data_IF_913078991960
#
_entry.id   IF_913078991960
#
_cell.length_a   1.000
_cell.length_b   1.000
_cell.length_c   1.000
_cell.angle_alpha   90.00
_cell.angle_beta   90.00
_cell.angle_gamma   90.00
#
_symmetry.space_group_name_H-M   'P 1'
#
loop_
_entity.id
_entity.type
_entity.pdbx_description
1 polymer ?
#
# COMPACT_ATOMS: atom_id res chain seq x y z
N UNK A 1 15.99 18.33 5.05
CA UNK A 1 15.95 19.11 6.88
C UNK A 1 15.00 17.91 7.50
N UNK A 2 15.32 17.82 8.58
CA UNK A 2 15.19 17.02 9.38
C UNK A 2 13.37 17.10 10.02
N UNK A 3 12.26 16.24 9.88
CA UNK A 3 11.58 17.07 10.45
C UNK A 3 11.02 16.91 11.41
N UNK A 4 10.47 18.33 12.34
CA UNK A 4 10.86 18.19 13.59
C UNK A 4 9.02 17.46 14.44
N UNK A 5 9.17 16.44 14.18
CA UNK A 5 8.22 15.46 15.00
C UNK A 5 8.27 15.00 15.51
N UNK A 6 7.36 14.89 16.87
CA UNK A 6 7.34 13.99 18.14
C UNK A 6 7.03 12.54 17.87
N UNK A 7 8.14 11.70 18.80
CA UNK A 7 7.79 10.36 18.62
C UNK A 7 6.72 10.09 18.69
N UNK A 8 6.18 9.27 17.83
CA UNK A 8 4.76 8.43 18.19
C UNK A 8 4.02 8.31 16.95
N UNK A 9 2.91 7.47 16.81
CA UNK A 9 2.06 7.90 15.66
C UNK A 9 1.68 9.42 15.18
N UNK A 10 1.74 9.86 13.85
CA UNK A 10 2.04 10.94 12.63
C UNK A 10 0.29 10.66 12.97
N UNK A 11 0.15 12.59 13.23
CA UNK A 11 -1.53 13.44 13.38
C UNK A 11 -1.98 13.57 11.72
N UNK A 12 -3.09 13.92 11.49
CA UNK A 12 -3.60 14.52 10.19
C UNK A 12 -2.35 15.37 9.70
N UNK A 13 -2.46 16.61 11.14
CA UNK A 13 -1.68 17.85 10.44
C UNK A 13 -0.11 17.30 9.79
N UNK A 14 0.16 16.68 10.84
CA UNK A 14 1.94 16.12 10.65
C UNK A 14 2.41 15.29 8.97
N UNK A 15 0.97 14.37 8.78
CA UNK A 15 0.80 13.52 7.31
C UNK A 15 0.80 15.10 6.23
N UNK A 16 -0.08 15.32 6.37
CA UNK A 16 -0.19 16.96 5.37
C UNK A 16 0.71 17.76 4.99
N UNK A 17 1.64 18.18 6.40
CA UNK A 17 3.17 18.49 5.96
C UNK A 17 4.09 17.57 5.27
N UNK A 18 3.92 16.25 5.16
CA UNK A 18 5.03 15.59 4.74
C UNK A 18 4.08 15.31 3.66
N UNK A 19 3.17 15.46 3.08
CA UNK A 19 2.40 15.39 1.78
C UNK A 19 2.89 16.18 1.06
N UNK A 20 3.38 17.70 1.53
CA UNK A 20 3.88 18.63 0.97
C UNK A 20 5.35 18.94 0.69
N UNK A 21 6.03 17.95 1.27
CA UNK A 21 6.91 18.06 1.21
C UNK A 21 7.73 17.60 -0.23
N UNK A 22 8.61 17.30 -0.43
CA UNK A 22 9.58 17.16 -1.88
C UNK A 22 10.97 15.72 -1.23
N UNK A 23 10.68 14.58 -1.75
CA UNK A 23 9.46 14.03 -2.36
C UNK A 23 7.90 14.25 -1.30
N UNK A 24 7.09 13.55 -2.02
CA UNK A 24 5.55 14.11 -0.94
C UNK A 24 5.65 12.68 -0.54
N UNK A 25 5.32 12.56 1.10
CA UNK A 25 5.50 11.11 1.74
C UNK A 25 4.57 9.73 0.95
N UNK A 26 3.46 10.40 0.20
CA UNK A 26 2.38 9.88 -0.63
C UNK A 26 2.31 10.44 -1.65
N UNK A 27 2.68 9.62 -3.35
CA UNK A 27 2.31 10.38 -4.14
C UNK A 27 1.31 9.86 -4.88
N UNK A 28 0.23 10.68 -5.82
CA UNK A 28 -0.51 10.01 -6.62
C UNK A 28 -1.71 9.93 -5.72
N UNK A 29 -2.14 10.70 -5.16
CA UNK A 29 -3.71 10.78 -3.78
C UNK A 29 -4.75 10.80 -5.07
N UNK A 30 -6.17 10.23 -5.07
CA UNK A 30 -7.20 10.83 -5.83
C UNK A 30 -7.55 11.92 -5.40
N UNK A 31 -8.25 11.82 -4.00
CA UNK A 31 -8.88 12.46 -3.23
C UNK A 31 -8.34 12.81 -2.35
N UNK A 32 -7.54 13.56 -1.72
CA UNK A 32 -6.62 14.06 -0.33
C UNK A 32 -6.96 14.00 0.69
N UNK A 33 -8.56 15.13 0.31
CA UNK A 33 -9.41 15.02 2.26
C UNK A 33 -10.11 14.20 2.59
N UNK A 34 -10.58 12.97 1.07
CA UNK A 34 -11.17 12.06 1.81
C UNK A 34 -9.82 10.98 1.99
N UNK A 35 -9.02 10.45 1.19
CA UNK A 35 -8.08 9.68 1.68
C UNK A 35 -6.97 9.70 2.79
N UNK A 36 -6.70 11.33 3.16
CA UNK A 36 -5.80 11.59 4.84
C UNK A 36 -7.29 11.53 5.67
N UNK A 37 -6.54 10.86 6.78
CA UNK A 37 -7.42 10.12 7.89
C UNK A 37 -6.54 10.97 8.97
N UNK A 38 -7.41 10.73 10.45
CA UNK A 38 -6.76 11.23 11.55
C UNK A 38 -5.12 10.63 11.92
N UNK A 39 -5.05 9.91 11.53
CA UNK A 39 -3.66 8.92 11.80
C UNK A 39 -2.98 7.71 10.95
N UNK A 40 -3.60 8.40 9.64
CA UNK A 40 -2.95 7.24 8.66
C UNK A 40 -3.75 7.69 7.06
N UNK A 41 -3.15 7.23 6.27
CA UNK A 41 -3.30 7.74 4.78
C UNK A 41 -4.07 6.10 4.54
N UNK A 42 -5.35 6.50 3.96
CA UNK A 42 -6.08 5.74 2.74
C UNK A 42 -5.44 5.35 1.54
N UNK A 43 -4.84 4.36 1.23
CA UNK A 43 -4.48 3.92 -0.09
C UNK A 43 -5.30 3.32 -1.27
N UNK A 44 -5.49 3.07 -2.38
CA UNK A 44 -6.63 2.86 -3.60
C UNK A 44 -5.88 1.49 -4.26
N UNK A 45 -6.47 0.66 -4.80
CA UNK A 45 -6.19 -0.55 -5.38
C UNK A 45 -6.27 -0.42 -6.62
N UNK A 46 -4.99 -0.34 -7.37
CA UNK A 46 -4.78 -0.65 -8.85
C UNK A 46 -5.04 -1.97 -9.40
N UNK A 47 -4.23 -2.59 -8.86
CA UNK A 47 -4.43 -3.97 -9.67
C UNK A 47 -4.32 -5.46 -8.79
N UNK A 48 -4.52 -6.09 -8.83
CA UNK A 48 -4.79 -7.54 -8.35
C UNK A 48 -4.31 -8.94 -9.63
N UNK A 49 -2.50 -9.38 -8.70
CA UNK A 49 -2.21 -10.57 -9.75
C UNK A 49 -2.70 -11.74 -8.62
N UNK A 50 -2.68 -12.85 -9.18
CA UNK A 50 -3.02 -14.16 -8.76
C UNK A 50 -1.56 -14.55 -8.79
N UNK A 51 -0.77 -15.39 -7.93
CA UNK A 51 0.02 -16.49 -8.37
C UNK A 51 0.48 -17.39 -9.39
N UNK A 52 1.19 -17.85 -9.87
CA UNK A 52 1.11 -19.22 -10.88
C UNK A 52 2.42 -19.59 -11.06
N UNK A 53 2.96 -19.55 -9.90
CA UNK A 53 4.14 -20.84 -9.46
C UNK A 53 4.76 -20.28 -8.20
N UNK A 54 5.86 -21.13 -7.85
CA UNK A 54 7.00 -20.92 -6.34
C UNK A 54 7.70 -20.56 -6.64
N UNK A 55 8.25 -19.51 -5.42
CA UNK A 55 8.66 -18.72 -5.31
C UNK A 55 10.09 -19.46 -4.95
N UNK A 56 11.81 -18.93 -4.29
CA UNK A 56 12.60 -19.65 -3.82
C UNK A 56 13.29 -18.88 -2.97
N UNK A 57 13.50 -19.07 -1.51
CA UNK A 57 14.51 -18.16 -0.79
C UNK A 57 15.20 -19.52 -0.14
N UNK A 58 16.62 -18.59 -0.32
CA UNK A 58 18.09 -19.41 0.00
C UNK A 58 18.63 -18.50 1.03
N UNK A 59 19.43 -19.31 1.86
CA UNK A 59 20.33 -18.41 2.76
C UNK A 59 20.97 -17.03 2.38
N UNK A 60 21.32 -16.87 0.55
CA UNK A 60 21.61 -15.89 0.68
C UNK A 60 20.84 -15.47 -0.42
N UNK A 61 20.80 -14.15 -0.86
CA UNK A 61 19.90 -13.71 -1.91
C UNK A 61 20.33 -14.23 -3.52
N UNK A 62 21.89 -14.84 -3.27
CA UNK A 62 21.61 -15.05 -5.03
C UNK A 62 20.85 -16.21 -5.56
N UNK A 63 20.53 -17.38 -4.67
CA UNK A 63 19.45 -18.32 -5.60
C UNK A 63 17.75 -17.24 -5.37
N UNK A 64 17.50 -16.43 -4.68
CA UNK A 64 16.47 -16.22 -4.65
C UNK A 64 15.43 -15.81 -5.40
N UNK A 65 14.46 -16.41 -5.76
CA UNK A 65 13.36 -16.75 -6.89
C UNK A 65 12.11 -16.35 -6.37
N UNK A 66 12.04 -14.94 -6.88
CA UNK A 66 10.27 -14.26 -7.05
C UNK A 66 9.70 -15.62 -8.04
N UNK A 67 8.47 -15.51 -7.06
CA UNK A 67 6.92 -16.49 -7.90
C UNK A 67 6.72 -15.42 -8.88
N UNK A 68 6.17 -16.53 -9.97
CA UNK A 68 5.62 -15.81 -11.09
C UNK A 68 4.47 -15.38 -10.64
N UNK A 69 3.29 -14.62 -11.03
CA UNK A 69 1.99 -13.82 -11.16
C UNK A 69 1.77 -13.06 -12.94
N UNK A 70 0.58 -13.32 -12.48
CA UNK A 70 -0.48 -13.13 -13.63
C UNK A 70 -1.48 -12.04 -13.16
N UNK A 71 -1.98 -10.62 -13.99
CA UNK A 71 -2.53 -9.71 -13.27
C UNK A 71 -4.07 -10.35 -13.88
N UNK A 72 -5.04 -10.04 -12.74
CA UNK A 72 -6.47 -10.18 -12.89
C UNK A 72 -7.42 -9.23 -14.02
N UNK A 73 -8.10 -9.53 -14.43
CA UNK A 73 -9.17 -8.60 -15.02
C UNK A 73 -9.92 -8.24 -14.18
N UNK A 74 -10.66 -6.85 -14.08
CA UNK A 74 -11.97 -6.17 -13.52
C UNK A 74 -13.02 -6.37 -14.90
N UNK A 75 -13.84 -7.15 -14.33
CA UNK A 75 -14.74 -6.92 -14.88
C UNK A 75 -15.48 -5.46 -16.00
N UNK A 76 -16.45 -5.38 -16.78
CA UNK A 76 -17.07 -4.21 -17.14
C UNK A 76 -17.97 -3.39 -16.26
N UNK A 77 -18.25 -3.97 -15.34
CA UNK A 77 -18.94 -3.29 -13.65
C UNK A 77 -17.70 -3.07 -13.11
N UNK A 78 -16.24 -2.93 -13.08
CA UNK A 78 -15.34 -2.43 -12.31
C UNK A 78 -15.41 -3.80 -11.11
N UNK A 79 -16.07 -5.12 -10.96
CA UNK A 79 -15.82 -5.76 -10.03
C UNK A 79 -15.02 -6.94 -10.49
N UNK A 80 -14.17 -7.82 -9.40
CA UNK A 80 -13.01 -9.24 -9.51
C UNK A 80 -13.30 -9.20 -8.64
N UNK A 81 -13.55 -11.19 -8.64
CA UNK A 81 -14.36 -11.89 -7.79
C UNK A 81 -13.13 -12.44 -7.66
N UNK A 82 -12.45 -12.80 -6.21
CA UNK A 82 -11.31 -13.29 -5.73
C UNK A 82 -11.84 -14.72 -5.09
N UNK A 83 -11.38 -15.60 -5.43
CA UNK A 83 -11.84 -16.64 -4.39
C UNK A 83 -10.56 -16.94 -3.24
N UNK A 84 -10.52 -17.87 -2.14
CA UNK A 84 -9.50 -17.41 -1.12
C UNK A 84 -8.39 -17.92 -2.01
N UNK A 85 -6.89 -17.16 -1.51
CA UNK A 85 -5.93 -17.53 -1.35
C UNK A 85 -5.25 -16.15 -1.43
N UNK A 86 -4.04 -16.27 -1.93
CA UNK A 86 -3.22 -14.91 -1.60
C UNK A 86 -2.76 -14.27 -2.80
N UNK A 87 -2.90 -13.48 -2.80
CA UNK A 87 -2.70 -12.34 -4.00
C UNK A 87 -2.15 -10.99 -4.09
N UNK A 88 -1.13 -10.72 -5.42
CA UNK A 88 -0.38 -9.32 -4.68
C UNK A 88 -0.75 -8.31 -5.69
N UNK A 89 -1.11 -7.14 -4.75
CA UNK A 89 -2.37 -5.98 -4.83
C UNK A 89 -1.15 -4.95 -5.03
N UNK A 90 -1.19 -4.31 -5.86
CA UNK A 90 -0.50 -2.45 -5.98
C UNK A 90 -1.77 -1.72 -5.98
N UNK A 91 -1.09 -0.45 -5.79
CA UNK A 91 -1.77 0.38 -5.17
C UNK A 91 -1.70 1.63 -6.44
N UNK A 92 -2.31 2.22 -6.58
CA UNK A 92 -2.35 3.26 -7.31
C UNK A 92 -1.23 4.95 -6.68
N UNK A 93 -1.11 4.62 -5.48
CA UNK A 93 -0.29 5.31 -4.66
C UNK A 93 1.19 4.99 -4.96
N UNK A 94 1.82 5.86 -4.80
CA UNK A 94 3.52 5.71 -4.54
C UNK A 94 3.68 6.33 -3.29
N UNK A 95 4.22 5.63 -2.47
CA UNK A 95 4.66 5.84 -0.72
C UNK A 95 6.29 5.90 -1.16
N UNK A 96 6.82 7.05 -0.28
CA UNK A 96 8.00 7.96 -0.57
C UNK A 96 8.31 8.03 1.52
N UNK A 97 9.00 6.84 2.14
CA UNK A 97 8.67 6.71 3.37
C UNK A 97 10.47 7.14 3.37
N UNK A 98 10.20 8.29 4.96
CA UNK A 98 11.99 8.76 5.04
C UNK A 98 11.81 8.06 5.76
N UNK A 99 14.01 8.36 5.89
CA UNK A 99 14.40 7.13 7.02
C UNK A 99 13.97 7.34 8.35
N UNK A 100 13.45 8.29 8.57
CA UNK A 100 12.71 8.32 10.44
C UNK A 100 11.66 8.13 10.52
N UNK A 101 11.01 7.47 9.67
CA UNK A 101 9.50 6.55 9.71
C UNK A 101 9.55 5.38 9.45
N UNK A 102 8.56 4.60 9.99
CA UNK A 102 8.12 3.67 9.71
C UNK A 102 6.87 3.64 9.56
N UNK A 103 5.90 2.27 8.94
CA UNK A 103 4.60 2.52 8.74
C UNK A 103 4.01 1.24 8.42
N UNK A 104 2.57 1.10 9.21
CA UNK A 104 2.48 -0.33 8.79
C UNK A 104 1.53 -0.20 8.19
N UNK A 105 1.15 -1.34 7.64
CA UNK A 105 -0.20 -1.23 6.50
C UNK A 105 -1.17 -2.14 7.17
N UNK A 106 -2.51 -1.85 6.79
CA UNK A 106 -3.28 -2.66 7.15
C UNK A 106 -4.86 -2.75 6.49
N UNK A 107 -5.57 -3.79 6.63
CA UNK A 107 -7.24 -3.53 5.76
C UNK A 107 -8.12 -2.75 6.61
N UNK A 108 -9.09 -2.31 5.71
CA UNK A 108 -10.01 -1.04 6.03
C UNK A 108 -10.86 -2.47 6.96
N UNK A 109 -11.69 -1.44 7.64
CA UNK A 109 -12.50 -2.59 8.31
C UNK A 109 -13.50 -2.81 7.52
N UNK A 110 -13.88 -2.53 6.05
CA UNK A 110 -14.74 -2.76 5.48
C UNK A 110 -14.49 -4.03 4.76
N UNK A 111 -13.15 -3.91 4.31
CA UNK A 111 -12.19 -5.18 3.69
C UNK A 111 -12.33 -6.74 5.19
N UNK A 112 -12.01 -6.49 6.04
CA UNK A 112 -12.13 -7.18 7.05
C UNK A 112 -13.45 -7.80 7.20
N UNK A 113 -14.75 -6.85 7.01
CA UNK A 113 -16.18 -7.84 7.31
C UNK A 113 -16.46 -8.10 6.03
N UNK A 114 -15.80 -7.93 4.85
CA UNK A 114 -15.88 -8.54 3.45
C UNK A 114 -15.52 -9.85 3.43
N UNK A 115 -14.67 -10.32 4.40
CA UNK A 115 -13.66 -11.51 4.25
C UNK A 115 -12.86 -11.28 3.31
N UNK A 116 -12.03 -10.24 3.82
CA UNK A 116 -11.06 -10.03 2.90
C UNK A 116 -9.78 -10.37 3.60
#
# INVERSE_FOLDING_TARGET
MPHNLSAGVLSREQLLELLDGEPPLVAGLRDRDAQVQPNGIDLTLDSVATFTGPGTLTVDNAGRRLADSTDLTFGPDGQLYLSPGAYLVRFTETVNLPADLMAYLRPRSTLLRSGV
#
